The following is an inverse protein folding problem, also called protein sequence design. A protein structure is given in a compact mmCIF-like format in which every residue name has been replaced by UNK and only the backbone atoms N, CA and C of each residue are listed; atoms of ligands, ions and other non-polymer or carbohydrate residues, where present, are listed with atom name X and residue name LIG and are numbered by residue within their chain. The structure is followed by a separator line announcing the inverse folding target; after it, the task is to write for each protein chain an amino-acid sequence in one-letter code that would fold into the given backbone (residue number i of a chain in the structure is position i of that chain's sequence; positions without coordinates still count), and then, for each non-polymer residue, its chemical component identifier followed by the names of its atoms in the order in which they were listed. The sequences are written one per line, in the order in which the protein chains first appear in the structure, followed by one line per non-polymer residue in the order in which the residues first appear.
data_IF_417053013020
#
_entry.id   IF_417053013020
#
_cell.length_a   1.000
_cell.length_b   1.000
_cell.length_c   1.000
_cell.angle_alpha   90.00
_cell.angle_beta   90.00
_cell.angle_gamma   90.00
#
_symmetry.space_group_name_H-M   'P 1'
#
loop_
_entity.id
_entity.type
_entity.pdbx_description
1 polymer ?
#
# COMPACT_ATOMS: atom_id res chain seq x y z
N UNK A 1 -11.74 -0.85 2.70
CA UNK A 1 -11.28 0.85 1.49
C UNK A 1 -9.78 0.22 0.37
N UNK A 2 -9.74 0.49 -0.35
CA UNK A 2 -8.82 0.39 -1.58
C UNK A 2 -7.27 1.00 -1.15
N UNK A 3 -6.22 0.50 -0.38
CA UNK A 3 -5.07 0.66 -0.18
C UNK A 3 -3.46 -0.05 -1.43
N UNK A 4 -2.76 0.64 -1.39
CA UNK A 4 -1.59 0.40 -2.16
C UNK A 4 -0.72 -0.50 -1.55
N UNK A 5 0.44 -0.70 -2.03
CA UNK A 5 1.26 -1.26 -1.34
C UNK A 5 1.92 -0.55 -0.28
N UNK A 6 2.39 0.61 -0.68
CA UNK A 6 3.13 1.37 0.41
C UNK A 6 2.58 1.95 1.14
N UNK A 7 1.14 2.19 1.11
CA UNK A 7 0.17 2.32 2.04
C UNK A 7 -0.24 1.17 3.28
N UNK A 8 -0.26 -0.15 2.80
CA UNK A 8 0.23 -1.30 3.33
C UNK A 8 1.26 -1.71 4.08
N UNK A 9 2.40 -1.35 4.27
CA UNK A 9 3.39 -1.21 4.68
C UNK A 9 3.79 -0.35 5.79
N UNK A 10 3.20 0.96 5.32
CA UNK A 10 3.11 2.27 6.12
C UNK A 10 1.78 1.89 7.31
N UNK A 11 0.98 1.33 7.37
CA UNK A 11 0.20 1.22 8.07
C UNK A 11 0.57 -0.03 9.00
N UNK A 12 1.21 -1.29 8.57
CA UNK A 12 1.82 -1.68 9.63
C UNK A 12 2.88 -1.52 10.41
N UNK A 13 3.48 -0.45 9.95
CA UNK A 13 4.30 0.34 10.90
C UNK A 13 3.72 1.36 11.50
N UNK A 14 2.97 1.58 11.33
CA UNK A 14 2.23 2.58 12.37
C UNK A 14 1.34 1.84 13.74
N UNK A 15 0.85 0.56 13.37
CA UNK A 15 0.00 -0.27 14.20
C UNK A 15 0.78 -0.65 15.65
N UNK A 16 0.32 -0.50 16.31
CA UNK A 16 1.28 -0.67 18.12
C UNK A 16 1.44 -2.39 18.18
N UNK A 17 2.79 -2.12 18.51
CA UNK A 17 3.41 -3.53 18.53
C UNK A 17 3.05 -4.24 20.64
N UNK A 18 2.48 -3.28 21.15
CA UNK A 18 1.82 -3.46 22.70
C UNK A 18 0.54 -3.08 22.97
N UNK A 19 0.12 -3.81 24.10
CA UNK A 19 -1.32 -3.51 24.16
C UNK A 19 -1.89 -5.03 24.97
N UNK A 20 -3.37 -4.04 25.06
CA UNK A 20 -4.12 -5.62 26.13
C UNK A 20 -4.33 -6.88 25.21
N UNK A 21 -4.51 -8.14 25.69
CA UNK A 21 -4.57 -9.04 25.21
C UNK A 21 -5.74 -9.19 23.80
N UNK A 22 -6.67 -8.51 23.96
CA UNK A 22 -8.22 -8.68 23.26
C UNK A 22 -7.26 -7.70 21.99
N UNK A 23 -6.43 -6.37 22.14
CA UNK A 23 -6.06 -5.45 21.66
C UNK A 23 -5.21 -6.45 20.44
N UNK A 24 -3.94 -6.94 20.48
CA UNK A 24 -3.00 -7.85 20.40
C UNK A 24 -3.63 -8.85 19.26
N UNK A 25 -4.66 -9.37 19.57
CA UNK A 25 -5.67 -10.30 19.02
C UNK A 25 -6.40 -9.65 17.74
N UNK A 26 -6.97 -8.18 17.75
CA UNK A 26 -7.44 -7.48 16.47
C UNK A 26 -6.23 -6.75 16.25
N UNK A 27 -5.08 -6.40 16.22
CA UNK A 27 -4.28 -6.04 15.64
C UNK A 27 -3.38 -7.24 14.78
N UNK A 28 -3.24 -8.23 15.44
CA UNK A 28 -2.82 -9.48 15.12
C UNK A 28 -3.49 -9.67 13.45
N UNK A 29 -5.16 -9.92 13.50
CA UNK A 29 -6.05 -10.22 12.55
C UNK A 29 -6.17 -9.04 11.36
N UNK A 30 -5.92 -7.67 11.78
CA UNK A 30 -5.29 -6.19 10.82
C UNK A 30 -4.22 -6.50 10.43
N UNK A 31 -3.12 -6.57 10.91
CA UNK A 31 -1.84 -7.29 10.17
C UNK A 31 -1.85 -8.02 9.33
N UNK A 32 -2.66 -9.38 9.06
CA UNK A 32 -2.82 -10.28 8.60
C UNK A 32 -4.03 -9.60 7.28
N UNK A 33 -4.65 -8.82 7.30
CA UNK A 33 -4.90 -8.57 6.50
C UNK A 33 -4.39 -7.50 5.84
N UNK A 34 -3.61 -7.22 6.33
CA UNK A 34 -2.57 -6.06 5.74
C UNK A 34 -1.83 -6.62 5.23
N UNK A 35 -1.14 -8.10 4.74
CA UNK A 35 -0.10 -8.65 4.60
C UNK A 35 -0.35 -8.86 3.54
N UNK A 36 0.35 -9.23 2.80
CA UNK A 36 0.87 -10.10 1.19
C UNK A 36 0.48 -11.12 1.35
N UNK A 37 -0.24 -11.57 -0.10
CA UNK A 37 -0.62 -13.18 -0.07
C UNK A 37 0.49 -13.50 -1.17
N UNK A 38 0.48 -15.01 -1.07
CA UNK A 38 1.71 -15.43 -2.03
C UNK A 38 2.36 -14.57 -3.67
N UNK A 39 0.67 -14.56 -4.04
CA UNK A 39 1.15 -14.40 -5.15
C UNK A 39 1.23 -12.90 -5.46
N UNK A 40 0.93 -12.25 -4.31
CA UNK A 40 1.39 -10.72 -4.46
C UNK A 40 2.92 -10.67 -4.07
N UNK A 41 3.75 -11.79 -3.64
CA UNK A 41 4.93 -11.68 -3.00
C UNK A 41 5.66 -11.87 -4.23
N UNK A 42 5.52 -13.23 -4.77
CA UNK A 42 5.83 -13.58 -6.00
C UNK A 42 5.66 -12.21 -7.27
N UNK A 43 5.02 -11.63 -7.37
CA UNK A 43 5.42 -9.91 -8.24
C UNK A 43 5.99 -8.84 -7.71
N UNK A 44 5.52 -8.57 -6.38
CA UNK A 44 6.58 -7.65 -5.75
C UNK A 44 8.20 -8.09 -5.75
N UNK A 45 8.69 -9.03 -5.45
CA UNK A 45 9.33 -9.58 -5.70
C UNK A 45 10.40 -9.09 -4.25
N UNK A 46 10.16 -8.77 -3.09
CA UNK A 46 10.89 -8.04 -2.09
C UNK A 46 12.17 -8.45 -2.05
N UNK A 47 13.13 -7.87 -2.38
CA UNK A 47 14.75 -7.93 -1.74
C UNK A 47 14.98 -6.55 -0.50
N UNK A 48 16.42 -6.65 -0.13
CA UNK A 48 16.77 -6.03 1.03
C UNK A 48 18.28 -5.69 -0.33
N UNK A 49 18.64 -4.39 -0.33
CA UNK A 49 19.63 -4.07 -1.02
C UNK A 49 20.51 -3.03 0.40
N UNK A 50 21.42 -3.14 0.68
CA UNK A 50 22.58 -2.47 1.74
C UNK A 50 23.51 -3.36 2.38
N UNK A 51 24.47 -2.64 2.91
CA UNK A 51 25.80 -3.25 3.10
C UNK A 51 25.51 -2.85 4.78
N UNK A 52 25.88 -4.03 5.53
CA UNK A 52 25.79 -3.72 7.10
C UNK A 52 24.78 -3.67 7.71
N UNK A 53 24.19 -2.65 8.43
CA UNK A 53 23.44 -2.02 9.37
C UNK A 53 22.21 -0.99 8.24
N UNK A 54 22.73 -0.77 7.14
CA UNK A 54 21.97 0.32 6.10
C UNK A 54 21.14 -0.97 5.68
N UNK A 55 20.45 -2.17 6.10
CA UNK A 55 19.51 -2.36 4.95
C UNK A 55 18.37 -1.67 4.41
N UNK A 56 17.77 -1.43 3.27
CA UNK A 56 16.73 -1.10 2.61
C UNK A 56 15.47 -2.49 1.99
N UNK A 57 14.59 -2.73 2.44
CA UNK A 57 13.12 -2.97 1.59
C UNK A 57 13.00 -2.36 0.07
N UNK A 58 13.54 -3.24 -0.45
CA UNK A 58 12.97 -2.90 -1.98
C UNK A 58 12.11 -3.69 -2.80
N UNK A 59 11.08 -3.12 -4.16
CA UNK A 59 10.55 -4.01 -4.31
C UNK A 59 10.00 -3.41 -5.70
N UNK A 60 9.51 -4.61 -6.68
CA UNK A 60 8.90 -4.09 -7.87
C UNK A 60 7.67 -2.89 -7.80
N UNK A 61 7.88 -1.73 -8.28
CA UNK A 61 6.99 -0.83 -8.45
C UNK A 61 5.35 -1.33 -9.49
N UNK A 62 6.65 -1.03 -10.65
CA UNK A 62 5.51 -1.38 -12.09
C UNK A 62 6.59 -1.50 -12.78
N UNK A 63 5.32 -2.45 -14.04
CA UNK A 63 5.89 -2.94 -15.29
C UNK A 63 5.49 -2.33 -16.57
N UNK A 64 6.23 -2.93 -17.57
CA UNK A 64 5.93 -2.49 -18.86
C UNK A 64 4.37 -3.18 -19.26
N UNK A 65 3.39 -2.86 -19.79
CA UNK A 65 2.17 -3.40 -20.47
C UNK A 65 1.87 -2.58 -22.00
N UNK A 66 1.40 -3.27 -22.65
CA UNK A 66 0.68 -3.01 -23.89
C UNK A 66 -0.46 -2.65 -24.07
N UNK A 67 -0.42 -1.40 -24.64
CA UNK A 67 -1.63 -0.97 -24.36
C UNK A 67 -2.67 -1.60 -25.24
N UNK A 68 -2.44 -2.20 -26.33
CA UNK A 68 -3.33 -3.12 -26.88
C UNK A 68 -3.41 -4.36 -26.72
N UNK A 69 -3.03 -4.65 -25.66
CA UNK A 69 -3.61 -6.46 -24.99
C UNK A 69 -3.71 -6.19 -23.87
N UNK A 70 -3.23 -4.63 -23.14
CA UNK A 70 -3.32 -5.03 -21.76
C UNK A 70 -2.71 -6.19 -20.71
N UNK A 71 -2.11 -6.25 -21.17
CA UNK A 71 -0.84 -7.68 -20.47
C UNK A 71 0.20 -6.99 -20.22
N UNK A 72 0.92 -7.30 -18.99
CA UNK A 72 2.56 -7.11 -19.05
C UNK A 72 3.11 -7.68 -20.31
N UNK A 73 4.39 -7.16 -20.34
CA UNK A 73 5.46 -7.70 -21.58
C UNK A 73 6.19 -8.31 -20.82
N UNK A 74 6.42 -9.74 -20.79
CA UNK A 74 7.43 -10.64 -20.48
C UNK A 74 8.85 -10.60 -21.36
N UNK A 75 9.66 -10.64 -21.24
CA UNK A 75 11.16 -10.76 -22.15
C UNK A 75 12.21 -10.26 -21.54
N UNK A 76 13.37 -10.68 -22.28
CA UNK A 76 14.72 -9.55 -22.24
C UNK A 76 14.72 -8.27 -22.59
N UNK A 77 15.50 -7.93 -21.44
CA UNK A 77 15.31 -6.86 -21.25
C UNK A 77 15.45 -6.15 -22.59
N UNK A 78 17.07 -6.20 -23.63
CA UNK A 78 17.01 -5.53 -24.88
C UNK A 78 16.12 -5.96 -26.10
N UNK A 79 15.55 -7.15 -25.67
CA UNK A 79 14.00 -6.82 -26.69
C UNK A 79 13.15 -5.76 -26.32
N UNK A 80 12.88 -5.57 -25.21
CA UNK A 80 11.51 -5.16 -24.38
C UNK A 80 11.83 -3.48 -24.78
N UNK A 81 13.49 -3.28 -24.86
CA UNK A 81 13.81 -1.66 -24.69
C UNK A 81 14.07 -1.69 -26.70
N UNK A 82 14.04 -2.88 -27.60
CA UNK A 82 13.57 -2.65 -29.25
C UNK A 82 12.29 -2.40 -29.54
N UNK A 83 11.49 -3.40 -28.63
CA UNK A 83 9.56 -2.96 -28.91
C UNK A 83 9.43 -1.39 -28.45
N UNK A 84 10.26 -0.90 -27.44
CA UNK A 84 9.54 0.26 -26.91
C UNK A 84 10.09 1.54 -27.64
N UNK A 85 11.58 0.93 -28.15
CA UNK A 85 11.90 2.16 -28.76
C UNK A 85 11.36 1.90 -30.34
N UNK A 86 11.06 0.98 -30.95
CA UNK A 86 9.88 0.81 -32.19
C UNK A 86 8.95 1.52 -32.61
N UNK A 87 8.00 1.58 -31.47
CA UNK A 87 6.93 2.32 -31.20
C UNK A 87 6.20 2.98 -29.66
N UNK A 88 7.10 3.72 -29.09
CA UNK A 88 6.26 4.06 -27.75
C UNK A 88 5.03 3.91 -27.50
N UNK A 89 4.41 4.66 -28.21
CA UNK A 89 2.97 4.89 -27.92
C UNK A 89 2.02 3.62 -27.76
N UNK A 90 2.32 2.72 -27.87
CA UNK A 90 1.88 1.22 -27.33
C UNK A 90 2.04 0.86 -26.34
N UNK A 91 3.06 1.46 -25.50
CA UNK A 91 3.41 0.86 -24.00
C UNK A 91 3.07 1.89 -23.20
N UNK A 92 2.82 1.74 -21.60
CA UNK A 92 3.18 2.05 -20.57
C UNK A 92 3.87 1.30 -19.70
N UNK A 93 4.26 2.54 -18.84
CA UNK A 93 4.27 1.96 -17.57
C UNK A 93 3.12 1.30 -16.13
N UNK A 94 2.26 0.73 -15.79
CA UNK A 94 1.49 0.72 -14.83
C UNK A 94 2.08 -0.13 -13.46
N UNK A 95 1.13 0.38 -12.43
CA UNK A 95 1.60 -0.74 -11.09
C UNK A 95 1.63 -1.97 -11.42
N UNK A 96 2.38 -3.01 -10.64
CA UNK A 96 2.25 -4.31 -10.45
C UNK A 96 1.29 -4.89 -10.10
N UNK A 97 0.97 -3.95 -8.92
CA UNK A 97 -0.32 -4.79 -8.69
C UNK A 97 -1.48 -3.44 -8.51
N UNK A 98 -3.03 -3.78 -8.24
CA UNK A 98 -3.89 -2.91 -8.30
C UNK A 98 -3.83 -2.53 -6.66
N UNK A 99 -4.51 -1.76 -6.16
CA UNK A 99 -5.06 -1.17 -4.65
C UNK A 99 -6.21 -2.34 -4.68
N UNK A 100 -5.30 -3.02 -2.98
CA UNK A 100 -6.32 -4.14 -2.40
C UNK A 100 -7.85 -3.62 -1.77
N UNK A 101 -8.45 -4.08 -1.60
CA UNK A 101 -9.70 -4.05 -0.86
C UNK A 101 -9.04 -4.51 0.58
N UNK A 102 -8.84 -3.63 1.70
CA UNK A 102 -8.90 -4.13 3.25
C UNK A 102 -9.83 -3.43 4.05
N UNK A 103 -10.02 -4.14 4.90
CA UNK A 103 -11.13 -4.14 6.40
C UNK A 103 -10.65 -4.43 7.62
N UNK A 104 -10.30 -3.80 8.14
CA UNK A 104 -9.21 -3.86 9.17
C UNK A 104 -10.09 -3.64 11.23
N UNK A 105 -11.81 -3.43 10.58
CA UNK A 105 -12.79 -2.89 11.77
C UNK A 105 -12.89 -2.33 12.51
N UNK A 106 -13.82 -1.67 13.46
CA UNK A 106 -13.75 -0.43 13.70
C UNK A 106 -12.86 -0.20 14.86
N UNK A 107 -12.58 -0.37 15.51
CA UNK A 107 -11.49 -0.53 16.36
C UNK A 107 -10.06 -0.11 16.24
N UNK A 108 -9.82 -0.63 15.12
CA UNK A 108 -7.64 -0.58 14.57
C UNK A 108 -7.93 0.30 13.93
N UNK A 109 -9.37 0.04 13.17
CA UNK A 109 -9.36 1.73 12.13
C UNK A 109 -9.43 3.33 12.89
N UNK A 110 -10.21 3.02 14.39
CA UNK A 110 -9.76 4.15 15.46
C UNK A 110 -8.06 4.65 16.03
N UNK A 111 -7.98 3.11 15.82
CA UNK A 111 -6.05 3.29 16.28
C UNK A 111 -5.58 3.99 15.53
N UNK A 112 -5.09 3.46 14.26
CA UNK A 112 -5.00 4.23 12.93
C UNK A 112 -4.91 5.72 13.38
N UNK A 113 -6.47 6.11 12.86
CA UNK A 113 -7.14 7.40 13.40
C UNK A 113 -6.26 8.36 14.14
N UNK A 114 -6.20 7.73 15.83
CA UNK A 114 -5.68 8.47 16.45
C UNK A 114 -4.20 8.09 16.20
N UNK A 115 -3.31 7.71 16.14
CA UNK A 115 -1.97 7.41 15.40
C UNK A 115 -1.72 8.74 14.44
N UNK A 116 -2.20 8.83 13.43
CA UNK A 116 -2.56 9.70 12.08
C UNK A 116 -2.67 11.27 12.76
N UNK A 117 -3.28 11.46 13.58
CA UNK A 117 -3.87 12.84 13.98
C UNK A 117 -2.45 12.95 15.11
N UNK A 118 -2.22 12.29 16.09
CA UNK A 118 -1.14 12.44 16.77
C UNK A 118 0.19 12.90 15.78
N UNK A 119 0.59 12.39 14.51
CA UNK A 119 1.08 12.39 13.99
C UNK A 119 1.59 13.82 12.89
N UNK A 120 0.12 14.27 12.74
CA UNK A 120 -0.38 15.83 12.51
C UNK A 120 -0.07 16.70 13.17
N UNK A 121 -0.72 16.36 14.38
CA UNK A 121 0.06 17.84 15.43
C UNK A 121 1.14 17.33 15.80
N UNK A 122 2.16 16.27 15.41
CA UNK A 122 3.85 16.69 15.39
C UNK A 122 4.11 17.46 14.42
N UNK A 123 3.53 17.45 13.19
CA UNK A 123 4.35 17.74 11.43
C UNK A 123 5.03 16.41 11.19
N UNK A 124 4.72 15.46 11.04
CA UNK A 124 5.64 14.52 10.69
C UNK A 124 4.67 13.56 9.94
N UNK A 125 3.66 14.37 9.27
CA UNK A 125 3.20 13.73 7.60
C UNK A 125 3.73 13.53 6.84
N UNK A 126 4.30 12.66 6.11
CA UNK A 126 5.00 12.71 5.06
C UNK A 126 4.30 12.35 4.03
N UNK A 127 4.39 12.34 2.56
CA UNK A 127 3.45 12.31 1.72
C UNK A 127 2.20 10.53 1.57
N UNK A 128 2.72 10.18 2.25
CA UNK A 128 2.38 8.43 2.34
C UNK A 128 1.15 8.65 3.38
N UNK A 129 2.13 8.96 4.32
CA UNK A 129 0.98 9.59 5.89
C UNK A 129 -0.23 10.14 5.67
N UNK A 130 -0.29 11.48 4.71
CA UNK A 130 -0.93 12.31 4.15
C UNK A 130 -2.26 11.61 2.95
N UNK A 131 -1.97 10.84 2.51
CA UNK A 131 -2.54 9.62 1.82
C UNK A 131 -3.85 9.25 2.59
N UNK A 132 -2.63 8.44 3.42
CA UNK A 132 -3.98 7.43 4.51
C UNK A 132 -4.60 8.38 5.32
N UNK A 133 -4.07 9.52 5.63
CA UNK A 133 -4.89 10.59 6.54
C UNK A 133 -6.20 10.83 5.57
N UNK A 134 -6.25 11.19 4.68
CA UNK A 134 -7.37 11.45 3.76
C UNK A 134 -8.22 10.54 3.52
N UNK A 135 -7.61 9.19 3.45
CA UNK A 135 -8.50 8.14 3.34
C UNK A 135 -8.65 7.14 4.68
N UNK A 136 -8.36 7.95 5.59
CA UNK A 136 -9.38 7.26 7.08
C UNK A 136 -10.03 8.02 7.58
N UNK A 137 -10.03 9.49 7.43
CA UNK A 137 -9.76 10.72 8.56
C UNK A 137 -11.47 11.26 7.54
N UNK A 138 -10.78 12.24 6.32
CA UNK A 138 -11.78 12.70 5.33
C UNK A 138 -12.43 12.07 4.68
N UNK A 139 -12.46 10.76 4.13
CA UNK A 139 -13.90 9.68 3.27
C UNK A 139 -14.24 9.49 4.36
N UNK A 140 -13.88 9.28 6.49
CA UNK A 140 -15.08 9.07 7.19
C UNK A 140 -15.68 9.71 7.80
N UNK A 141 -15.57 11.17 7.34
CA UNK A 141 -16.66 12.69 7.61
C UNK A 141 -17.44 12.75 7.01
N UNK A 142 -17.60 11.86 5.42
CA UNK A 142 -18.56 11.96 4.48
C UNK A 142 -19.63 11.48 4.61
N UNK A 143 -19.91 10.61 5.46
CA UNK A 143 -21.74 10.03 5.58
C UNK A 143 -22.16 11.33 6.38
N UNK A 144 -23.66 11.80 5.94
CA UNK A 144 -24.66 12.42 6.65
C UNK A 144 -24.89 11.66 7.96
N UNK A 145 -24.65 12.91 8.75
CA UNK A 145 -25.42 12.07 10.20
C UNK A 145 -26.74 11.70 9.46
N UNK A 146 -27.30 10.74 9.82
CA UNK A 146 -28.80 10.32 9.64
C UNK A 146 -28.98 10.60 10.88
N UNK A 147 -30.01 11.60 10.87
CA UNK A 147 -31.03 12.27 11.43
C UNK A 147 -32.30 11.16 11.71
N UNK A 148 -31.83 10.32 12.46
CA UNK A 148 -33.10 9.35 12.98
C UNK A 148 -34.13 11.00 13.15
N UNK A 149 -35.67 10.52 12.15
CA UNK A 149 -36.69 11.19 12.95
C UNK A 149 -37.41 10.18 13.46
#
# INVERSE_FOLDING_TARGET
MKLSVLERITLQNLLPAKGSYTNLKLLRVAREALSFTDAEHKVLNFRQEGEGDKTRTVWNIQQLVDKRTNLPIKGESDFIMKMVNANPENYEMRPILEDANINLGEVVTHMIIKELKSLEEKELLDQTLFTLFEKFIVSNQSEPLKIVK
#
